data_IF_878844918226
#
_entry.id   IF_878844918226
#
_cell.length_a   1.000
_cell.length_b   1.000
_cell.length_c   1.000
_cell.angle_alpha   90.00
_cell.angle_beta   90.00
_cell.angle_gamma   90.00
#
_symmetry.space_group_name_H-M   'P 1'
#
loop_
_entity.id
_entity.type
_entity.pdbx_description
1 polymer ?
#
# COMPACT_ATOMS: atom_id res chain seq x y z
N UNK A 1 15.40 0.14 -21.20
CA UNK A 1 14.80 -0.01 -20.07
C UNK A 1 14.11 0.79 -19.35
N UNK A 2 13.70 1.82 -19.74
CA UNK A 2 12.80 2.79 -19.73
C UNK A 2 11.54 2.35 -19.82
N UNK A 3 11.94 2.27 -21.23
CA UNK A 3 10.56 1.90 -22.27
C UNK A 3 9.92 0.32 -21.77
N UNK A 4 10.58 -0.12 -21.29
CA UNK A 4 9.81 -2.01 -20.69
C UNK A 4 9.44 -1.27 -19.79
N UNK A 5 9.69 -0.90 -18.49
CA UNK A 5 8.92 -0.75 -17.59
C UNK A 5 7.43 0.01 -17.69
N UNK A 6 7.73 1.44 -18.41
CA UNK A 6 6.37 1.96 -18.81
C UNK A 6 5.63 0.99 -19.82
N UNK A 7 5.67 0.57 -20.74
CA UNK A 7 5.00 -0.98 -21.16
C UNK A 7 4.06 -1.95 -20.29
N UNK A 8 5.38 -2.18 -19.30
CA UNK A 8 4.65 -3.22 -18.17
C UNK A 8 3.07 -2.65 -17.17
N UNK A 9 3.65 -0.79 -17.04
CA UNK A 9 2.74 -0.27 -15.78
C UNK A 9 1.42 0.10 -16.91
N UNK A 10 1.30 -0.53 -18.46
CA UNK A 10 0.33 0.25 -19.12
C UNK A 10 0.68 1.67 -19.76
N UNK A 11 1.51 2.07 -20.09
CA UNK A 11 2.29 3.46 -20.75
C UNK A 11 2.82 3.25 -21.66
N UNK A 12 2.64 2.71 -22.90
CA UNK A 12 3.44 2.16 -23.68
C UNK A 12 2.56 3.35 -25.19
N UNK A 13 1.88 3.60 -25.06
CA UNK A 13 1.30 5.04 -25.78
C UNK A 13 1.29 5.83 -25.69
N UNK A 14 1.85 6.18 -24.39
CA UNK A 14 2.07 7.77 -23.52
C UNK A 14 3.33 8.03 -23.37
N UNK A 15 4.68 7.39 -23.27
CA UNK A 15 6.07 7.50 -23.59
C UNK A 15 6.54 8.89 -24.25
N UNK A 16 5.72 9.29 -25.04
CA UNK A 16 6.36 10.93 -25.77
C UNK A 16 5.58 11.87 -24.72
N UNK A 17 4.87 11.49 -23.83
CA UNK A 17 3.86 13.10 -22.81
C UNK A 17 4.71 13.42 -22.18
N UNK A 18 4.92 14.28 -21.75
CA UNK A 18 5.27 15.71 -21.32
C UNK A 18 4.36 14.72 -19.54
N UNK A 19 5.21 15.53 -18.16
CA UNK A 19 4.28 15.09 -17.01
C UNK A 19 2.54 15.72 -16.99
N UNK A 20 3.10 17.21 -17.45
CA UNK A 20 1.86 18.07 -17.36
C UNK A 20 0.38 16.96 -18.55
N UNK A 21 0.79 16.67 -19.34
CA UNK A 21 -0.04 15.82 -19.85
C UNK A 21 -0.73 14.40 -19.45
N UNK A 22 0.14 13.96 -18.47
CA UNK A 22 -0.50 13.25 -17.58
C UNK A 22 -1.65 13.18 -16.83
N UNK A 23 -2.48 12.05 -16.31
CA UNK A 23 -3.22 12.37 -15.84
C UNK A 23 -2.85 11.63 -14.34
N UNK A 24 -3.39 12.06 -13.07
CA UNK A 24 -2.83 11.27 -11.74
C UNK A 24 -2.53 10.29 -11.62
N UNK A 25 -3.31 9.64 -11.90
CA UNK A 25 -2.66 7.81 -12.36
C UNK A 25 -2.38 7.74 -13.19
N UNK A 26 -1.73 8.20 -14.33
CA UNK A 26 -0.52 8.09 -15.06
C UNK A 26 0.52 8.32 -14.58
N UNK A 27 0.42 9.43 -13.92
CA UNK A 27 1.90 10.21 -12.94
C UNK A 27 2.22 9.11 -11.77
N UNK A 28 1.24 8.80 -11.19
CA UNK A 28 1.42 6.73 -10.32
C UNK A 28 2.07 6.12 -11.28
N UNK A 29 1.69 5.37 -12.00
CA UNK A 29 2.28 4.30 -13.00
C UNK A 29 3.95 4.82 -13.44
N UNK A 30 3.97 5.86 -13.95
CA UNK A 30 4.66 6.39 -14.40
C UNK A 30 6.02 6.14 -12.83
N UNK A 31 5.72 6.87 -11.88
CA UNK A 31 6.55 6.61 -10.25
C UNK A 31 7.15 5.26 -10.05
N UNK A 32 6.06 3.97 -10.33
CA UNK A 32 6.36 3.08 -10.29
C UNK A 32 7.56 2.55 -11.15
N UNK A 33 6.94 2.64 -12.45
CA UNK A 33 8.24 2.44 -13.44
C UNK A 33 9.76 2.73 -13.41
N UNK A 34 9.64 4.17 -12.93
CA UNK A 34 10.48 4.79 -12.46
C UNK A 34 11.48 3.82 -11.16
N UNK A 35 10.83 3.65 -10.16
CA UNK A 35 11.20 3.12 -8.93
C UNK A 35 11.80 1.67 -9.33
N UNK A 36 11.42 1.04 -10.61
CA UNK A 36 12.29 0.06 -10.80
C UNK A 36 13.23 -0.44 -11.75
N UNK A 37 13.11 0.72 -13.15
CA UNK A 37 14.28 1.23 -13.78
C UNK A 37 15.23 1.56 -13.16
N UNK A 38 15.51 2.19 -11.76
CA UNK A 38 17.01 2.24 -11.24
C UNK A 38 16.88 1.14 -10.32
N UNK A 39 16.60 0.26 -10.47
CA UNK A 39 16.94 -1.09 -10.35
C UNK A 39 17.43 -1.04 -8.42
N UNK A 40 17.11 -0.58 -7.45
CA UNK A 40 17.34 -0.51 -6.18
C UNK A 40 17.23 -1.69 -5.27
N UNK A 41 17.71 -1.61 -3.99
CA UNK A 41 17.85 -3.08 -3.66
C UNK A 41 16.62 -2.83 -2.80
N UNK A 42 16.46 -2.08 -2.34
CA UNK A 42 15.02 -1.73 -1.42
C UNK A 42 13.87 -0.46 -2.37
N UNK A 43 12.57 -0.79 -2.18
CA UNK A 43 11.57 -0.17 -2.74
C UNK A 43 10.73 0.76 -1.57
N UNK A 44 10.47 2.06 -1.82
CA UNK A 44 9.83 2.48 -0.78
C UNK A 44 8.66 2.91 -1.62
N UNK A 45 7.20 2.71 -1.24
CA UNK A 45 5.72 3.28 -2.00
C UNK A 45 5.34 4.28 -0.63
N UNK A 46 4.41 5.06 -1.19
CA UNK A 46 3.85 6.09 -0.46
C UNK A 46 2.68 5.88 -0.85
N UNK A 47 1.35 5.36 -0.39
CA UNK A 47 0.06 5.25 -1.10
C UNK A 47 0.08 5.07 -2.85
N UNK A 48 0.77 4.09 -3.49
CA UNK A 48 1.15 4.20 -4.69
C UNK A 48 0.09 3.93 -5.91
N UNK A 49 -1.42 3.58 -5.26
CA UNK A 49 -2.41 3.49 -5.66
C UNK A 49 -3.76 4.20 -5.89
N UNK A 50 -3.38 5.05 -4.76
CA UNK A 50 -4.40 6.18 -4.19
C UNK A 50 -5.60 6.81 -5.56
N UNK A 51 -4.60 6.95 -6.38
CA UNK A 51 -5.40 7.96 -7.94
C UNK A 51 -5.58 6.65 -8.76
N UNK A 52 -6.21 6.08 -8.69
CA UNK A 52 -6.17 4.92 -9.48
C UNK A 52 -7.82 4.46 -8.95
N UNK A 53 -8.41 4.08 -10.44
CA UNK A 53 -9.74 3.54 -10.30
C UNK A 53 -9.16 1.98 -9.99
N UNK A 54 -10.72 1.51 -9.29
CA UNK A 54 -10.62 0.26 -9.10
C UNK A 54 -10.03 -0.86 -10.16
N UNK A 55 -9.94 -0.68 -11.29
CA UNK A 55 -9.84 -1.78 -12.08
C UNK A 55 -8.33 -1.79 -12.89
N UNK A 56 -7.99 -1.00 -12.74
CA UNK A 56 -6.68 0.28 -13.20
C UNK A 56 -5.74 -0.27 -11.84
N UNK A 57 -6.12 -0.25 -10.44
CA UNK A 57 -5.38 -0.54 -9.30
C UNK A 57 -5.14 -1.94 -9.33
N UNK A 58 -6.27 -2.41 -9.69
CA UNK A 58 -6.30 -4.68 -9.54
C UNK A 58 -4.58 -5.01 -10.30
N UNK A 59 -5.17 -3.96 -11.35
CA UNK A 59 -4.04 -4.41 -12.63
C UNK A 59 -2.63 -4.38 -11.84
N UNK A 60 -2.61 -2.69 -11.81
CA UNK A 60 -1.18 -2.45 -11.29
C UNK A 60 -0.71 -3.00 -10.32
N UNK A 61 -1.54 -3.13 -9.10
CA UNK A 61 -1.42 -4.23 -8.13
C UNK A 61 -0.70 -5.48 -8.67
N UNK A 62 -1.22 -6.50 -9.40
CA UNK A 62 -0.76 -7.59 -10.14
C UNK A 62 0.21 -7.14 -10.97
N UNK A 63 0.87 -6.48 -11.61
CA UNK A 63 1.97 -6.04 -12.48
C UNK A 63 3.10 -5.89 -10.89
N UNK A 64 2.52 -4.95 -10.42
CA UNK A 64 3.94 -4.94 -9.04
C UNK A 64 4.46 -6.20 -8.16
N UNK A 65 3.48 -7.02 -7.84
CA UNK A 65 3.82 -8.57 -7.34
C UNK A 65 4.74 -9.45 -8.67
N UNK A 66 4.35 -8.95 -9.61
CA UNK A 66 5.06 -9.73 -10.47
C UNK A 66 6.54 -9.28 -10.74
N UNK A 67 6.93 -7.95 -10.31
CA UNK A 67 7.97 -7.37 -10.71
C UNK A 67 9.36 -7.45 -9.56
N UNK A 68 8.26 -7.61 -8.48
CA UNK A 68 8.76 -7.88 -7.06
C UNK A 68 9.25 -8.91 -7.35
N UNK A 69 8.49 -10.46 -7.37
CA UNK A 69 8.39 -11.81 -7.38
C UNK A 69 9.71 -12.08 -8.32
N UNK A 70 9.52 -11.38 -9.43
CA UNK A 70 11.09 -11.22 -10.77
C UNK A 70 12.12 -10.97 -10.19
N UNK A 71 12.03 -9.37 -9.78
CA UNK A 71 13.40 -8.61 -9.60
C UNK A 71 14.08 -8.94 -7.89
N UNK A 72 13.11 -10.00 -7.46
CA UNK A 72 13.14 -10.21 -5.99
C UNK A 72 14.08 -8.80 -4.83
N UNK A 73 12.76 -7.92 -5.16
CA UNK A 73 13.44 -6.43 -4.58
C UNK A 73 12.81 -6.72 -2.99
N UNK A 74 12.94 -6.12 -2.22
CA UNK A 74 12.30 -5.46 -0.73
C UNK A 74 11.87 -4.58 -0.95
N UNK A 75 10.48 -4.72 -0.48
CA UNK A 75 9.50 -3.24 -0.54
C UNK A 75 9.19 -3.19 0.46
N UNK A 76 9.31 -1.88 0.74
CA UNK A 76 8.27 -1.09 2.07
C UNK A 76 7.54 -0.30 1.48
N UNK A 77 5.89 -0.49 2.20
CA UNK A 77 4.92 0.40 1.34
C UNK A 77 3.81 0.69 2.11
N UNK A 78 3.60 1.81 2.51
CA UNK A 78 2.83 2.44 3.31
C UNK A 78 1.22 2.47 2.42
N UNK A 79 0.04 1.94 2.94
CA UNK A 79 -1.06 2.57 2.64
C UNK A 79 -2.40 2.05 3.96
N UNK A 80 -3.39 3.04 3.69
CA UNK A 80 -4.60 2.67 4.12
C UNK A 80 -5.82 1.58 3.81
N UNK A 81 -5.19 1.21 2.38
CA UNK A 81 -6.43 -0.12 2.26
C UNK A 81 -5.66 -1.28 2.49
N UNK A 82 -7.03 -2.17 3.60
CA UNK A 82 -6.97 -3.38 4.64
C UNK A 82 -6.28 -4.47 3.21
N UNK A 83 -7.21 -4.44 2.21
CA UNK A 83 -6.97 -5.41 1.22
C UNK A 83 -6.10 -5.12 0.43
N UNK A 84 -5.47 -4.19 -0.43
CA UNK A 84 -4.53 -3.53 -0.84
C UNK A 84 -2.64 -4.71 0.15
N UNK A 85 -2.97 -4.10 1.31
CA UNK A 85 -1.89 -4.49 2.96
C UNK A 85 -1.93 -6.22 2.62
N UNK A 86 -2.67 -6.76 2.90
CA UNK A 86 -2.85 -8.54 2.86
C UNK A 86 -2.95 -8.64 1.17
N UNK A 87 -3.12 -8.39 0.20
CA UNK A 87 -2.43 -8.84 -1.03
C UNK A 87 -1.09 -8.89 -1.16
N UNK A 88 -0.40 -7.42 -1.07
CA UNK A 88 0.80 -6.96 -1.45
C UNK A 88 1.84 -7.94 -0.64
N UNK A 89 1.73 -7.80 0.59
CA UNK A 89 2.43 -7.73 1.64
C UNK A 89 2.51 -9.62 2.22
N UNK A 90 4.41 -9.77 2.72
CA UNK A 90 4.49 -10.84 3.52
C UNK A 90 4.11 -10.48 4.92
N UNK A 91 4.07 -9.25 5.31
CA UNK A 91 4.18 -8.57 6.97
C UNK A 91 3.32 -7.53 6.98
N UNK A 92 2.76 -7.24 7.62
CA UNK A 92 1.84 -6.05 7.60
C UNK A 92 2.03 -5.45 9.06
N UNK A 93 3.03 -3.99 9.56
CA UNK A 93 2.96 -3.22 10.31
C UNK A 93 1.92 -2.13 10.61
N UNK A 94 1.23 -2.80 11.78
CA UNK A 94 0.55 -1.50 11.89
C UNK A 94 0.98 -0.67 12.68
N UNK A 95 0.75 0.37 12.98
CA UNK A 95 1.14 1.59 13.34
C UNK A 95 0.04 3.00 14.46
N UNK A 96 0.35 2.68 15.46
CA UNK A 96 -0.60 3.56 16.78
C UNK A 96 -0.75 5.06 15.90
N UNK A 97 -1.80 5.59 16.88
CA UNK A 97 -1.79 7.50 16.33
C UNK A 97 -0.77 7.70 16.75
N UNK A 98 -0.56 9.37 16.11
CA UNK A 98 0.54 10.42 16.58
C UNK A 98 0.03 11.30 17.90
N UNK A 99 0.63 11.96 18.70
CA UNK A 99 2.48 12.36 18.66
C UNK A 99 3.16 11.37 19.16
N UNK A 100 2.83 10.48 19.88
CA UNK A 100 4.07 9.00 19.82
C UNK A 100 3.69 7.73 19.07
N UNK A 101 3.97 7.99 18.03
CA UNK A 101 3.52 6.67 16.78
C UNK A 101 4.41 5.79 17.19
N UNK A 102 3.57 4.41 17.32
CA UNK A 102 4.67 3.16 17.60
C UNK A 102 4.03 1.87 17.18
N UNK A 103 5.42 1.00 16.73
CA UNK A 103 4.47 -0.12 15.98
C UNK A 103 3.19 -0.92 17.09
N UNK A 104 2.08 -0.47 17.04
CA UNK A 104 1.20 -1.67 17.66
C UNK A 104 1.21 -3.04 17.50
N UNK A 105 0.96 -3.86 16.33
CA UNK A 105 1.14 -4.84 16.36
C UNK A 105 1.74 -5.24 14.94
N UNK A 106 2.01 -6.45 14.71
CA UNK A 106 2.70 -7.25 13.29
C UNK A 106 2.54 -8.32 12.83
N UNK A 107 1.31 -8.39 11.58
CA UNK A 107 0.34 -9.73 11.43
C UNK A 107 1.47 -9.88 9.93
N UNK A 108 1.79 -11.92 10.03
CA UNK A 108 2.20 -11.94 8.79
C UNK A 108 1.42 -13.17 8.19
N UNK A 109 1.50 -12.31 6.85
CA UNK A 109 0.90 -12.89 5.61
C UNK A 109 0.73 -14.45 5.43
N UNK A 110 0.41 -15.21 5.47
CA UNK A 110 0.50 -16.61 5.24
C UNK A 110 0.15 -16.81 3.47
N UNK A 111 0.18 -16.02 2.38
CA UNK A 111 -0.70 -16.18 1.32
C UNK A 111 0.94 -16.52 0.47
N UNK A 112 0.83 -17.58 -0.04
CA UNK A 112 1.93 -18.41 -0.90
C UNK A 112 2.21 -17.33 -2.11
N UNK A 113 3.17 -17.68 -2.68
CA UNK A 113 3.56 -16.62 -3.78
C UNK A 113 3.45 -18.04 -5.04
N UNK A 114 3.70 -17.67 -6.52
CA UNK A 114 2.96 -16.13 -7.00
C UNK A 114 1.41 -15.76 -6.59
N UNK A 115 1.11 -14.80 -5.93
CA UNK A 115 -0.18 -14.45 -5.69
C UNK A 115 -1.33 -14.09 -6.67
N UNK A 116 -1.85 -15.03 -6.55
CA UNK A 116 -3.28 -14.92 -7.40
C UNK A 116 -4.72 -14.11 -6.56
N UNK A 117 -5.53 -13.28 -7.28
CA UNK A 117 -6.30 -12.48 -6.26
C UNK A 117 -7.34 -13.47 -5.36
N UNK A 118 -8.20 -14.32 -6.41
CA UNK A 118 -8.90 -14.94 -5.92
C UNK A 118 -8.68 -16.03 -5.24
N UNK A 119 -7.27 -16.77 -5.30
CA UNK A 119 -6.82 -17.49 -4.41
C UNK A 119 -6.93 -17.01 -2.61
N UNK A 120 -6.07 -15.88 -2.58
CA UNK A 120 -5.97 -15.05 -1.90
C UNK A 120 -7.61 -14.75 -0.91
N UNK A 121 -7.96 -14.19 -2.09
CA UNK A 121 -9.67 -14.07 -1.36
C UNK A 121 -10.61 -15.46 -1.05
N UNK A 122 -10.08 -16.29 -1.52
CA UNK A 122 -11.03 -17.68 -0.96
C UNK A 122 -10.22 -18.54 -0.02
N UNK A 123 -8.95 -17.96 0.36
CA UNK A 123 -8.11 -18.24 1.64
C UNK A 123 -8.79 -18.50 3.17
N UNK A 124 -9.14 -19.32 3.56
CA UNK A 124 -9.76 -19.47 4.98
C UNK A 124 -9.24 -18.47 5.82
N UNK A 125 -7.77 -18.06 5.83
CA UNK A 125 -7.59 -16.94 7.46
C UNK A 125 -7.28 -15.53 6.22
N UNK A 126 -8.54 -15.17 4.99
CA UNK A 126 -8.17 -14.11 4.82
C UNK A 126 -9.05 -12.84 5.40
N UNK A 127 -10.21 -13.29 5.72
CA UNK A 127 -11.20 -12.68 6.45
C UNK A 127 -11.09 -12.43 7.74
N UNK A 128 -10.20 -13.42 8.30
CA UNK A 128 -10.10 -13.11 9.97
C UNK A 128 -9.06 -12.42 9.83
N UNK A 129 -7.75 -12.51 8.91
CA UNK A 129 -7.06 -11.43 8.96
C UNK A 129 -7.25 -9.72 8.63
N UNK A 130 -8.35 -9.93 8.02
CA UNK A 130 -9.24 -8.66 7.50
C UNK A 130 -9.66 -8.11 8.36
N UNK A 131 -10.39 -8.24 9.53
CA UNK A 131 -10.92 -8.34 10.48
C UNK A 131 -10.10 -7.74 11.52
N UNK A 132 -9.44 -8.35 11.38
CA UNK A 132 -8.18 -8.23 12.42
C UNK A 132 -7.59 -6.75 12.31
N UNK A 133 -7.44 -6.19 11.15
CA UNK A 133 -6.93 -4.61 10.55
C UNK A 133 -7.74 -3.82 10.68
N UNK A 134 -8.92 -3.95 10.60
CA UNK A 134 -10.15 -3.37 10.23
C UNK A 134 -10.33 -2.70 11.84
N UNK A 135 -10.26 -4.26 12.98
CA UNK A 135 -10.80 -3.46 14.20
C UNK A 135 -9.38 -2.71 14.61
N UNK A 136 -8.25 -3.47 14.19
CA UNK A 136 -6.99 -2.07 14.65
C UNK A 136 -7.36 -0.65 14.42
N UNK A 137 -7.70 -0.53 13.65
CA UNK A 137 -7.90 0.76 12.66
C UNK A 137 -8.90 1.41 12.92
N UNK A 138 -10.09 0.82 13.29
CA UNK A 138 -11.31 1.26 14.47
C UNK A 138 -11.03 2.25 15.78
N UNK A 139 -10.12 0.62 16.75
CA UNK A 139 -9.87 0.91 17.61
C UNK A 139 -8.89 2.40 17.91
N UNK A 140 -8.17 2.60 16.78
CA UNK A 140 -7.08 3.68 16.61
C UNK A 140 -7.90 5.49 16.38
N UNK A 141 -9.08 4.76 15.73
CA UNK A 141 -9.87 6.43 15.53
C UNK A 141 -10.44 6.61 16.02
N UNK A 142 -11.17 5.53 17.10
CA UNK A 142 -11.57 5.82 18.88
C UNK A 142 -10.77 6.52 19.39
N UNK A 143 -9.98 5.91 19.80
CA UNK A 143 -8.82 7.06 20.71
C UNK A 143 -8.35 7.98 20.26
N UNK A 144 -8.35 8.36 18.66
CA UNK A 144 -8.16 9.39 18.43
C UNK A 144 -8.86 10.71 18.14
N UNK A 145 -10.39 10.19 18.22
CA UNK A 145 -11.76 10.90 18.52
C UNK A 145 -11.75 11.22 19.95
N UNK A 146 -11.37 10.34 21.19
CA UNK A 146 -11.50 10.49 22.36
C UNK A 146 -10.75 11.37 22.44
N UNK A 147 -8.98 11.33 22.67
CA UNK A 147 -8.44 12.60 22.57
C UNK A 147 -8.61 13.68 22.24
N UNK A 148 -9.22 14.32 21.40
CA UNK A 148 -9.62 15.48 20.36
C UNK A 148 -11.08 16.21 21.33
N UNK A 149 -11.43 15.18 21.94
CA UNK A 149 -13.16 15.46 23.15
C UNK A 149 -12.62 15.22 24.28
N UNK A 150 -11.23 15.31 24.48
CA UNK A 150 -10.92 15.56 26.27
C UNK A 150 -10.88 16.75 26.58
N UNK A 151 -11.45 17.64 26.97
CA UNK A 151 -11.49 19.06 27.58
C UNK A 151 -10.31 19.18 27.98
N UNK A 152 -9.27 20.38 27.56
CA UNK A 152 -8.76 20.90 28.38
C UNK A 152 -7.92 21.48 30.13
N UNK A 153 -9.47 20.79 30.29
CA UNK A 153 -9.55 21.27 31.55
C UNK A 153 -8.46 20.78 32.96
N UNK A 154 -7.57 19.59 32.63
CA UNK A 154 -6.89 19.50 33.67
C UNK A 154 -4.92 19.90 33.66
N UNK A 155 -4.72 21.04 32.95
CA UNK A 155 -3.74 22.12 32.48
C UNK A 155 -3.68 23.15 33.73
N UNK A 156 -4.41 23.44 33.93
CA UNK A 156 -4.68 24.43 35.73
C UNK A 156 -5.05 24.38 37.08
N UNK A 157 -3.86 23.57 37.70
CA UNK A 157 -3.97 22.64 38.97
C UNK A 157 -2.43 23.38 39.41
N UNK A 158 -2.91 24.60 40.25
CA UNK A 158 -2.25 25.51 41.15
C UNK A 158 -1.64 24.80 42.69
#
# INVERSE_FOLDING_TARGET
MVEYYLSLVGLADSMQKRPNELSGGMRQRVGIARAFAISPKILLFDEPFGMLDSLTRMELQQVLLELLDRDKKTALMVTHDVDEALFLSDRVVMMTNGPQAKVGDILNVPFERPRVRSDVLEHPKYYEMREHLITFLEDQDHEKKRAIEAPASMALGF
#
